data_IF_107961552176
#
_entry.id   IF_107961552176
#
_cell.length_a   1.000
_cell.length_b   1.000
_cell.length_c   1.000
_cell.angle_alpha   90.00
_cell.angle_beta   90.00
_cell.angle_gamma   90.00
#
_symmetry.space_group_name_H-M   'P 1'
#
loop_
_entity.id
_entity.type
_entity.pdbx_description
1 polymer ?
#
# COMPACT_ATOMS: atom_id res chain seq x y z
N UNK A 1 -47.51 -15.33 -43.03
CA UNK A 1 -46.80 -14.46 -42.68
C UNK A 1 -46.96 -14.23 -41.15
N UNK A 2 -45.82 -15.09 -40.89
CA UNK A 2 -45.84 -15.52 -38.92
C UNK A 2 -45.21 -14.26 -38.17
N UNK A 3 -45.77 -13.72 -37.16
CA UNK A 3 -45.41 -12.89 -36.29
C UNK A 3 -44.14 -13.24 -35.77
N UNK A 4 -43.54 -11.91 -35.80
CA UNK A 4 -42.09 -12.39 -35.00
C UNK A 4 -42.53 -12.49 -33.20
N UNK A 5 -41.80 -13.39 -32.69
CA UNK A 5 -42.44 -13.36 -30.90
C UNK A 5 -41.52 -12.28 -30.61
N UNK A 6 -42.57 -11.46 -29.29
CA UNK A 6 -42.02 -10.45 -28.71
C UNK A 6 -40.58 -10.89 -28.12
N UNK A 7 -39.45 -10.17 -27.98
CA UNK A 7 -38.29 -10.11 -27.28
C UNK A 7 -38.73 -10.80 -26.13
N UNK A 8 -37.67 -11.29 -24.85
CA UNK A 8 -38.30 -11.54 -23.49
C UNK A 8 -38.17 -10.26 -23.15
N UNK A 9 -38.96 -9.91 -22.00
CA UNK A 9 -39.14 -8.77 -21.32
C UNK A 9 -37.44 -8.67 -20.62
N UNK A 10 -37.16 -7.76 -20.41
CA UNK A 10 -36.10 -8.22 -19.71
C UNK A 10 -36.48 -7.79 -18.29
N UNK A 11 -36.16 -9.02 -17.53
CA UNK A 11 -36.56 -8.90 -16.02
C UNK A 11 -36.31 -7.57 -15.24
N UNK A 12 -37.00 -7.08 -15.02
CA UNK A 12 -36.52 -6.11 -14.04
C UNK A 12 -35.45 -5.74 -12.79
N UNK A 13 -35.24 -7.08 -12.74
CA UNK A 13 -34.27 -7.64 -11.88
C UNK A 13 -33.13 -7.56 -12.21
N UNK A 14 -32.80 -8.02 -13.24
CA UNK A 14 -31.69 -7.77 -14.40
C UNK A 14 -30.77 -6.73 -14.64
N UNK A 15 -31.73 -6.09 -15.02
CA UNK A 15 -31.63 -4.25 -15.50
C UNK A 15 -31.18 -3.24 -14.22
N UNK A 16 -32.41 -3.76 -12.97
CA UNK A 16 -31.44 -3.25 -11.35
C UNK A 16 -30.25 -3.52 -11.56
N UNK A 17 -29.74 -4.79 -11.26
CA UNK A 17 -28.48 -5.32 -10.96
C UNK A 17 -27.39 -4.89 -12.03
N UNK A 18 -27.35 -4.37 -13.19
CA UNK A 18 -26.49 -3.95 -14.10
C UNK A 18 -26.66 -2.43 -14.16
N UNK A 19 -27.52 -1.50 -13.65
CA UNK A 19 -27.52 -0.52 -13.04
C UNK A 19 -26.72 0.00 -11.97
N UNK A 20 -27.02 -1.05 -11.09
CA UNK A 20 -26.08 -0.56 -9.44
C UNK A 20 -24.57 -1.33 -9.63
N UNK A 21 -24.45 -2.88 -10.63
CA UNK A 21 -22.86 -2.59 -10.91
C UNK A 21 -21.98 -1.60 -11.47
N UNK A 22 -22.84 -0.39 -12.34
CA UNK A 22 -22.09 0.59 -12.82
C UNK A 22 -22.00 1.64 -12.20
N UNK A 23 -22.39 1.66 -10.99
CA UNK A 23 -22.25 2.73 -9.38
C UNK A 23 -20.95 2.68 -9.49
N UNK A 24 -20.46 3.92 -9.41
CA UNK A 24 -18.90 4.52 -8.78
C UNK A 24 -18.03 3.38 -7.69
N UNK A 25 -17.21 2.96 -7.69
CA UNK A 25 -16.43 2.17 -6.68
C UNK A 25 -16.22 2.80 -5.69
N UNK A 26 -17.07 4.42 -5.28
CA UNK A 26 -16.65 5.21 -3.95
C UNK A 26 -17.28 4.55 -2.61
N UNK A 27 -17.00 4.82 -1.76
CA UNK A 27 -16.81 4.40 -0.68
C UNK A 27 -18.32 4.23 -0.31
N UNK A 28 -18.85 5.79 -0.30
CA UNK A 28 -20.64 5.36 -0.34
C UNK A 28 -21.60 5.26 -1.33
N UNK A 29 -20.98 5.03 -2.25
CA UNK A 29 -21.95 5.00 -3.63
C UNK A 29 -22.89 3.36 -2.98
N UNK A 30 -22.25 2.58 -2.90
CA UNK A 30 -23.12 1.09 -2.48
C UNK A 30 -23.89 1.08 -0.89
N UNK A 31 -23.23 2.01 -0.03
CA UNK A 31 -23.95 2.01 0.85
C UNK A 31 -25.22 3.32 1.23
N UNK A 32 -25.62 3.97 0.27
CA UNK A 32 -26.08 5.21 -0.13
C UNK A 32 -27.20 4.24 -0.61
N UNK A 33 -26.93 3.05 -1.41
CA UNK A 33 -27.66 2.69 -2.59
C UNK A 33 -28.47 1.61 -1.69
N UNK A 34 -28.29 1.21 -0.62
CA UNK A 34 -28.49 0.30 0.18
C UNK A 34 -29.69 0.99 0.79
N UNK A 35 -29.84 1.98 1.52
CA UNK A 35 -30.95 3.12 1.91
C UNK A 35 -31.92 3.46 1.13
N UNK A 36 -32.03 3.10 -0.42
CA UNK A 36 -33.06 3.78 -1.08
C UNK A 36 -34.19 2.62 -1.15
N UNK A 37 -34.23 1.26 -0.94
CA UNK A 37 -35.23 0.54 -0.60
C UNK A 37 -34.84 -0.94 -0.32
N UNK A 38 -35.61 -1.74 0.49
CA UNK A 38 -35.12 -3.30 0.70
C UNK A 38 -34.97 -4.16 -0.34
N UNK A 39 -35.60 -4.27 -1.86
CA UNK A 39 -35.21 -4.87 -2.86
C UNK A 39 -33.09 -4.32 -3.19
N UNK A 40 -33.01 -3.14 -2.80
CA UNK A 40 -31.99 -2.59 -3.33
C UNK A 40 -30.88 -2.99 -2.63
N UNK A 41 -31.24 -3.06 -1.20
CA UNK A 41 -30.67 -3.53 0.07
C UNK A 41 -29.83 -5.48 -0.16
N UNK A 42 -31.26 -6.23 -0.73
CA UNK A 42 -31.02 -7.63 -0.36
C UNK A 42 -29.98 -7.64 -1.78
N UNK A 43 -29.94 -7.05 -2.84
CA UNK A 43 -29.29 -7.42 -4.31
C UNK A 43 -27.67 -6.76 -3.53
N UNK A 44 -27.66 -5.50 -3.29
CA UNK A 44 -26.06 -4.83 -2.94
C UNK A 44 -25.37 -5.39 -1.14
N UNK A 45 -26.26 -6.71 -0.83
CA UNK A 45 -25.99 -7.61 0.49
C UNK A 45 -25.74 -8.83 0.06
N UNK A 46 -26.19 -9.26 -1.18
CA UNK A 46 -25.57 -10.58 -1.78
C UNK A 46 -23.80 -10.83 -2.34
N UNK A 47 -23.36 -11.82 -2.04
CA UNK A 47 -22.08 -11.89 -2.04
C UNK A 47 -21.88 -12.27 -3.61
N UNK A 48 -22.94 -12.68 -4.22
CA UNK A 48 -22.58 -13.10 -6.00
C UNK A 48 -22.60 -11.31 -6.66
N UNK A 49 -23.55 -10.69 -6.18
CA UNK A 49 -23.26 -9.18 -6.71
C UNK A 49 -22.28 -8.62 -5.98
N UNK A 50 -22.05 -8.26 -5.36
CA UNK A 50 -20.53 -8.05 -4.28
C UNK A 50 -19.22 -8.40 -5.36
N UNK A 51 -19.22 -9.93 -5.74
CA UNK A 51 -18.39 -10.69 -6.43
C UNK A 51 -17.91 -10.30 -7.49
N UNK A 52 -19.11 -9.59 -8.08
CA UNK A 52 -19.58 -9.28 -9.71
C UNK A 52 -19.26 -7.29 -9.53
N UNK A 53 -19.41 -6.57 -8.36
CA UNK A 53 -18.96 -5.54 -8.65
C UNK A 53 -17.79 -5.22 -8.72
N UNK A 54 -16.62 -6.02 -7.92
CA UNK A 54 -15.40 -6.18 -7.42
C UNK A 54 -14.71 -6.30 -9.46
N UNK A 55 -15.23 -7.46 -9.63
CA UNK A 55 -15.15 -7.80 -10.85
C UNK A 55 -15.35 -6.59 -12.18
N UNK A 56 -16.63 -6.24 -12.05
CA UNK A 56 -16.68 -5.34 -12.86
C UNK A 56 -16.12 -3.73 -12.85
N UNK A 57 -15.43 -3.57 -11.47
CA UNK A 57 -14.77 -1.93 -11.56
C UNK A 57 -12.89 -2.70 -11.51
N UNK A 58 -13.01 -3.64 -11.20
CA UNK A 58 -11.56 -4.23 -10.79
C UNK A 58 -10.30 -5.44 -11.90
N UNK A 59 -11.43 -5.33 -13.15
CA UNK A 59 -10.99 -5.95 -14.45
C UNK A 59 -9.78 -5.24 -15.58
N UNK A 60 -9.62 -3.94 -15.30
CA UNK A 60 -8.66 -3.38 -15.53
C UNK A 60 -8.24 -2.03 -14.63
N UNK A 61 -8.62 -1.83 -13.86
CA UNK A 61 -8.21 -0.70 -12.60
C UNK A 61 -7.72 -1.53 -11.43
N UNK A 62 -6.56 -1.12 -10.76
CA UNK A 62 -6.67 -1.59 -9.24
C UNK A 62 -7.96 -1.13 -8.75
N UNK A 63 -8.02 -1.73 -7.26
CA UNK A 63 -8.84 -1.27 -6.00
C UNK A 63 -8.51 0.05 -6.18
N UNK A 64 -9.73 1.33 -5.89
CA UNK A 64 -9.57 2.71 -5.58
C UNK A 64 -8.91 2.78 -4.46
N UNK A 65 -8.01 3.42 -3.93
CA UNK A 65 -7.33 4.06 -3.05
C UNK A 65 -8.27 4.90 -1.89
N UNK A 66 -8.57 3.81 -1.15
CA UNK A 66 -9.20 4.99 0.32
C UNK A 66 -8.93 5.57 1.18
N UNK A 67 -7.50 5.28 1.22
CA UNK A 67 -6.35 5.91 1.99
C UNK A 67 -5.47 5.74 2.33
N UNK A 68 -4.78 6.31 3.64
CA UNK A 68 -2.91 5.73 3.46
C UNK A 68 -2.79 5.48 5.34
N UNK A 69 -2.75 4.60 5.76
CA UNK A 69 -1.84 4.18 7.13
C UNK A 69 -0.68 5.19 7.47
N UNK A 70 -0.94 5.79 8.20
CA UNK A 70 0.51 6.74 8.64
C UNK A 70 1.20 6.49 10.01
N UNK A 71 2.55 5.75 9.89
CA UNK A 71 2.95 5.20 11.22
C UNK A 71 4.40 6.19 11.51
N UNK A 72 4.31 6.43 12.34
CA UNK A 72 5.38 7.46 13.14
C UNK A 72 6.39 6.33 13.51
N UNK A 73 7.82 6.86 13.28
CA UNK A 73 8.83 5.96 13.56
C UNK A 73 9.39 6.18 15.00
N UNK A 74 9.96 4.90 15.22
CA UNK A 74 10.14 4.97 16.77
C UNK A 74 9.19 5.20 18.06
N UNK A 75 7.39 4.99 17.45
CA UNK A 75 6.47 5.59 18.45
C UNK A 75 6.33 3.92 18.41
N UNK A 76 6.34 3.34 19.76
CA UNK A 76 5.34 2.60 19.80
C UNK A 76 3.71 2.15 19.74
N UNK A 77 3.38 3.16 18.70
CA UNK A 77 1.67 3.74 18.66
C UNK A 77 1.00 2.72 17.51
N UNK A 78 -0.09 2.57 17.12
CA UNK A 78 -0.64 2.07 16.05
C UNK A 78 -0.84 3.14 15.16
N UNK A 79 -0.55 2.25 13.81
CA UNK A 79 -0.40 3.39 12.96
C UNK A 79 -2.47 3.98 12.91
N UNK A 80 -2.11 4.88 12.34
CA UNK A 80 -3.52 6.10 12.28
C UNK A 80 -3.96 5.89 10.30
N UNK A 81 -5.16 5.91 10.38
CA UNK A 81 -5.86 5.85 8.84
C UNK A 81 -6.12 6.90 8.37
N UNK A 82 -5.49 7.53 7.30
CA UNK A 82 -6.22 8.45 7.24
C UNK A 82 -6.64 8.42 5.48
N UNK A 83 -7.96 8.85 5.14
CA UNK A 83 -8.75 8.66 4.09
C UNK A 83 -8.14 10.04 3.00
N UNK A 84 -8.25 9.53 1.78
CA UNK A 84 -7.58 10.73 0.70
C UNK A 84 -9.03 10.80 0.32
N UNK A 85 -9.87 10.74 0.71
CA UNK A 85 -11.23 11.15 -0.30
C UNK A 85 -11.41 12.49 0.50
N UNK A 86 -11.79 13.43 -0.15
CA UNK A 86 -12.07 14.76 -0.27
C UNK A 86 -13.34 15.63 0.47
N UNK A 87 -14.17 14.51 -0.14
CA UNK A 87 -15.77 15.04 0.29
C UNK A 87 -16.38 14.10 1.67
N UNK A 88 -16.73 14.69 2.14
CA UNK A 88 -17.14 14.15 3.86
C UNK A 88 -18.01 12.91 3.85
N UNK A 89 -18.90 12.91 2.32
CA UNK A 89 -20.15 11.09 1.90
C UNK A 89 -18.71 10.25 2.29
N UNK A 90 -18.03 10.83 1.51
CA UNK A 90 -16.76 9.46 1.04
C UNK A 90 -16.14 9.26 1.86
N UNK A 91 -16.12 10.23 3.32
CA UNK A 91 -14.81 9.77 4.60
C UNK A 91 -15.40 8.49 5.14
N UNK A 92 -14.19 7.65 4.93
CA UNK A 92 -14.52 6.80 5.85
C UNK A 92 -13.31 6.98 7.48
N UNK A 93 -14.58 6.52 8.30
CA UNK A 93 -13.89 6.56 10.27
C UNK A 93 -12.82 6.12 10.09
N UNK A 94 -11.71 6.54 10.60
CA UNK A 94 -10.84 6.20 11.16
C UNK A 94 -10.41 5.09 11.77
N UNK A 95 -11.64 5.34 13.20
CA UNK A 95 -12.14 3.87 13.68
C UNK A 95 -12.68 2.58 12.99
N UNK A 96 -13.08 2.75 11.90
CA UNK A 96 -12.48 1.48 11.16
C UNK A 96 -11.80 0.61 10.80
N UNK A 97 -10.67 1.64 10.71
CA UNK A 97 -9.02 1.18 10.60
C UNK A 97 -8.45 0.28 11.94
N UNK A 98 -8.76 0.72 12.87
CA UNK A 98 -8.13 0.93 14.19
C UNK A 98 -7.87 -0.75 14.51
N UNK A 99 -6.71 -1.31 14.86
CA UNK A 99 -6.27 -2.22 15.12
C UNK A 99 -6.74 -3.17 16.79
N UNK A 100 -7.16 -4.40 16.42
CA UNK A 100 -7.85 -5.02 17.73
C UNK A 100 -7.16 -5.27 18.56
N UNK A 101 -5.95 -4.54 18.98
CA UNK A 101 -5.14 -5.21 20.07
C UNK A 101 -4.33 -3.57 20.57
N UNK A 102 -4.81 -3.67 22.76
CA UNK A 102 -4.07 -3.27 23.27
C UNK A 102 -3.16 -2.37 23.16
N UNK A 103 -2.48 -1.15 22.96
CA UNK A 103 -1.30 -0.83 23.64
C UNK A 103 -0.59 -1.20 24.07
N UNK A 104 0.46 -1.24 23.85
CA UNK A 104 1.35 -2.24 24.58
C UNK A 104 1.84 -3.83 24.12
N UNK A 105 1.19 -3.94 23.16
CA UNK A 105 1.75 -5.94 23.10
C UNK A 105 3.21 -5.55 22.05
N UNK A 106 3.65 -4.74 21.81
CA UNK A 106 4.57 -4.44 20.75
C UNK A 106 4.19 -5.08 19.29
N UNK A 107 3.28 -4.71 19.11
CA UNK A 107 2.94 -5.26 17.03
C UNK A 107 3.28 -3.88 16.66
N UNK A 108 4.24 -4.28 15.47
CA UNK A 108 4.83 -3.29 14.78
C UNK A 108 3.98 -3.24 13.26
N UNK A 109 3.33 -2.10 13.07
CA UNK A 109 3.12 -2.38 11.29
C UNK A 109 3.92 -2.04 10.21
N UNK A 110 4.19 -3.11 9.57
CA UNK A 110 5.00 -3.03 8.21
C UNK A 110 4.36 -2.81 7.11
N UNK A 111 3.46 -2.95 6.89
CA UNK A 111 2.96 -2.35 5.27
C UNK A 111 1.68 -2.74 4.98
N UNK A 112 0.66 -2.39 3.72
CA UNK A 112 -0.48 -3.14 3.38
C UNK A 112 -0.28 -3.28 2.29
N UNK A 113 -1.06 -4.49 1.15
CA UNK A 113 -1.46 -4.71 0.14
C UNK A 113 -2.56 -5.77 -0.15
N UNK A 114 -2.94 -5.33 -1.65
CA UNK A 114 -4.03 -5.98 -2.17
C UNK A 114 -4.94 -6.24 -0.73
N UNK A 115 -5.75 -5.23 -0.19
CA UNK A 115 -6.21 -5.08 1.03
C UNK A 115 -5.83 -5.64 2.62
N UNK A 116 -4.87 -6.61 2.19
CA UNK A 116 -4.10 -7.47 3.71
C UNK A 116 -2.76 -6.06 4.09
N UNK A 117 -3.33 -6.07 5.70
CA UNK A 117 -2.12 -4.87 6.49
C UNK A 117 -1.16 -6.08 6.85
N UNK A 118 -0.12 -6.22 7.80
CA UNK A 118 0.57 -6.60 8.02
C UNK A 118 1.26 -6.31 9.27
N UNK A 119 1.33 -6.70 10.57
CA UNK A 119 1.97 -7.12 11.36
C UNK A 119 2.39 -7.83 12.09
N UNK A 120 3.65 -7.41 12.49
CA UNK A 120 4.78 -8.35 13.59
C UNK A 120 4.61 -7.92 14.93
N UNK A 121 4.76 -8.80 15.55
CA UNK A 121 5.20 -8.69 16.77
C UNK A 121 6.69 -9.86 17.49
N UNK A 122 7.77 -8.76 17.66
CA UNK A 122 9.24 -9.80 18.08
C UNK A 122 9.06 -10.30 18.95
N UNK A 123 8.43 -9.57 20.33
CA UNK A 123 8.27 -10.75 21.58
C UNK A 123 7.54 -12.24 21.50
N UNK A 124 6.40 -11.80 20.92
CA UNK A 124 6.30 -12.72 20.76
C UNK A 124 6.28 -14.29 19.62
N UNK A 125 7.16 -13.33 18.31
CA UNK A 125 7.75 -14.25 17.11
C UNK A 125 6.32 -14.88 16.58
N UNK A 126 5.43 -13.80 16.08
CA UNK A 126 4.33 -13.83 15.04
C UNK A 126 4.07 -12.88 14.31
N UNK A 127 3.59 -12.89 13.18
CA UNK A 127 3.07 -12.32 12.45
C UNK A 127 1.59 -12.14 12.44
N UNK A 128 0.69 -11.46 11.84
CA UNK A 128 -0.47 -10.68 12.03
C UNK A 128 -0.55 -10.47 10.32
N UNK A 129 -1.52 -11.29 9.81
CA UNK A 129 -2.50 -10.68 8.36
C UNK A 129 -3.49 -10.54 8.47
N UNK A 130 -4.10 -8.98 8.27
CA UNK A 130 -5.19 -8.47 8.86
C UNK A 130 -5.88 -7.95 7.72
N UNK A 131 -7.19 -8.38 7.54
CA UNK A 131 -7.94 -7.26 6.97
C UNK A 131 -8.73 -5.96 7.54
N UNK A 132 -8.65 -4.84 7.30
CA UNK A 132 -9.01 -3.93 8.08
C UNK A 132 -10.08 -3.25 7.98
N UNK A 133 -10.94 -3.98 6.49
CA UNK A 133 -12.26 -3.52 6.46
C UNK A 133 -13.08 -4.54 7.44
N UNK A 134 -13.17 -5.75 7.72
CA UNK A 134 -13.88 -6.66 7.98
C UNK A 134 -12.92 -7.11 9.71
N UNK A 135 -11.81 -6.89 10.00
CA UNK A 135 -11.11 -7.26 11.28
C UNK A 135 -10.95 -8.98 10.80
N UNK A 136 -10.27 -9.52 10.22
CA UNK A 136 -10.63 -10.79 9.60
C UNK A 136 -9.30 -10.94 10.09
N UNK A 137 -8.30 -11.83 10.71
CA UNK A 137 -7.27 -11.92 10.90
C UNK A 137 -6.59 -13.25 10.53
N UNK A 138 -5.13 -13.56 10.42
CA UNK A 138 -4.05 -15.00 10.28
C UNK A 138 -3.28 -14.65 10.85
N UNK A 139 -2.96 -15.61 11.92
CA UNK A 139 -1.57 -15.64 12.67
C UNK A 139 -0.44 -16.64 12.45
N UNK A 140 0.25 -16.05 11.88
CA UNK A 140 2.33 -16.81 11.68
C UNK A 140 3.02 -16.58 12.29
N UNK A 141 3.15 -17.98 13.09
CA UNK A 141 4.56 -18.20 14.14
C UNK A 141 5.67 -18.07 12.86
N UNK A 142 6.69 -17.39 13.47
CA UNK A 142 8.28 -17.09 12.59
C UNK A 142 8.62 -18.38 12.70
N UNK A 143 9.72 -18.42 11.61
CA UNK A 143 10.18 -19.26 11.15
C UNK A 143 10.94 -20.02 12.60
N UNK A 144 11.44 -21.58 12.33
CA UNK A 144 11.96 -22.15 13.22
C UNK A 144 13.33 -21.86 13.12
N UNK A 145 13.43 -21.72 14.55
CA UNK A 145 15.37 -20.66 15.06
C UNK A 145 15.33 -18.68 14.95
N UNK A 146 14.31 -18.61 14.07
CA UNK A 146 14.38 -17.32 14.27
C UNK A 146 13.87 -16.50 15.50
N UNK A 147 14.81 -15.88 15.86
CA UNK A 147 14.67 -14.68 16.73
C UNK A 147 14.30 -13.28 16.49
N UNK A 148 14.59 -13.39 15.72
CA UNK A 148 14.45 -11.54 14.96
C UNK A 148 13.49 -11.39 13.46
N UNK A 149 13.42 -10.54 13.55
CA UNK A 149 12.69 -10.28 12.05
C UNK A 149 12.57 -9.05 11.73
N UNK A 150 13.64 -8.33 10.77
CA UNK A 150 13.95 -6.71 10.52
C UNK A 150 12.84 -6.33 9.32
N UNK A 151 12.39 -6.90 8.85
CA UNK A 151 11.66 -6.49 7.81
C UNK A 151 10.12 -7.52 6.88
N UNK A 152 9.31 -7.33 6.38
CA UNK A 152 8.47 -8.38 6.31
C UNK A 152 7.68 -7.87 5.21
N UNK A 153 6.95 -8.53 3.54
CA UNK A 153 5.72 -8.54 3.23
C UNK A 153 5.05 -9.09 2.89
N UNK A 154 3.70 -8.65 2.56
CA UNK A 154 2.63 -9.91 2.48
C UNK A 154 2.35 -9.12 1.00
N UNK A 155 1.90 -10.88 0.29
CA UNK A 155 0.52 -10.58 -0.68
C UNK A 155 -0.21 -11.92 -0.97
N UNK A 156 -1.41 -10.90 -1.50
CA UNK A 156 -2.04 -11.86 -1.77
C UNK A 156 -1.51 -13.23 -3.16
N UNK A 157 -1.87 -14.15 -2.37
CA UNK A 157 -0.96 -15.63 -3.56
C UNK A 157 -2.17 -15.62 -5.30
N UNK A 158 -3.06 -15.44 -4.97
CA UNK A 158 -4.15 -15.54 -5.83
C UNK A 158 -4.46 -14.88 -7.36
N UNK A 159 -2.99 -13.76 -7.11
CA UNK A 159 -2.54 -12.91 -7.88
C UNK A 159 -2.51 -13.32 -9.08
N UNK A 160 -3.21 -12.89 -10.83
CA UNK A 160 -2.62 -13.50 -11.90
C UNK A 160 -3.63 -15.34 -12.22
N UNK A 161 -4.16 -15.34 -10.74
CA UNK A 161 -5.52 -16.43 -10.98
C UNK A 161 -6.74 -15.54 -11.86
N UNK A 162 -7.37 -16.68 -13.10
CA UNK A 162 -8.46 -16.20 -13.71
C UNK A 162 -9.70 -15.62 -12.86
N UNK A 163 -10.51 -14.73 -12.95
CA UNK A 163 -11.10 -13.91 -12.64
C UNK A 163 -10.71 -13.72 -10.88
N UNK A 164 -9.70 -13.52 -10.42
CA UNK A 164 -9.43 -13.13 -9.26
C UNK A 164 -8.97 -11.06 -9.22
N UNK A 165 -9.67 -10.70 -8.82
CA UNK A 165 -9.55 -9.51 -8.39
C UNK A 165 -9.31 -8.91 -6.88
N UNK A 166 -8.59 -8.10 -6.79
CA UNK A 166 -7.94 -7.72 -5.30
C UNK A 166 -9.23 -6.61 -4.86
N UNK A 167 -8.96 -6.85 -3.23
CA UNK A 167 -10.55 -6.20 -2.60
C UNK A 167 -11.13 -7.21 -1.89
N UNK A 168 -11.20 -8.24 -1.89
CA UNK A 168 -11.75 -9.42 -0.54
C UNK A 168 -10.72 -10.88 -1.03
N UNK A 169 -9.46 -10.47 -0.31
CA UNK A 169 -8.13 -11.45 -0.40
C UNK A 169 -8.10 -11.84 0.78
N UNK A 170 -9.00 -11.60 1.55
CA UNK A 170 -8.91 -12.16 3.45
C UNK A 170 -9.17 -14.04 3.30
N UNK A 171 -10.09 -14.07 2.22
CA UNK A 171 -10.08 -15.67 2.15
C UNK A 171 -9.08 -16.57 1.19
N UNK A 172 -8.55 -15.62 0.23
CA UNK A 172 -7.46 -16.35 -0.26
C UNK A 172 -6.35 -16.64 0.47
N UNK A 173 -5.21 -17.62 -0.33
CA UNK A 173 -4.01 -17.64 0.27
C UNK A 173 -3.39 -16.56 0.04
N UNK A 174 -2.59 -16.32 0.99
CA UNK A 174 -1.63 -15.44 1.17
C UNK A 174 0.03 -15.74 0.92
N UNK A 175 1.01 -14.99 0.88
CA UNK A 175 2.37 -15.03 0.68
C UNK A 175 2.91 -14.19 1.76
N UNK A 176 3.78 -14.54 2.56
CA UNK A 176 4.52 -13.81 3.50
C UNK A 176 5.76 -14.03 3.82
N UNK A 177 6.68 -13.12 3.42
CA UNK A 177 7.95 -12.60 3.40
C UNK A 177 8.95 -12.29 4.59
N UNK A 178 9.18 -12.65 5.30
CA UNK A 178 10.06 -12.23 6.28
C UNK A 178 12.13 -12.26 5.83
N UNK A 179 12.86 -11.21 6.60
CA UNK A 179 13.54 -10.92 6.33
C UNK A 179 14.38 -10.40 7.81
N UNK A 180 15.58 -11.31 8.13
CA UNK A 180 16.30 -10.70 9.21
C UNK A 180 17.69 -10.25 8.54
N UNK A 181 18.65 -9.83 9.22
CA UNK A 181 19.85 -9.67 9.33
C UNK A 181 21.41 -10.44 10.49
N UNK A 182 21.87 -10.73 9.73
CA UNK A 182 23.55 -11.80 10.44
C UNK A 182 23.67 -10.60 11.66
N UNK A 183 23.93 -11.82 12.80
CA UNK A 183 24.59 -10.64 14.05
C UNK A 183 25.61 -9.39 13.53
N UNK A 184 26.68 -9.83 12.54
CA UNK A 184 27.27 -8.57 12.29
C UNK A 184 26.32 -7.98 11.26
N UNK A 185 25.85 -7.84 10.82
CA UNK A 185 25.05 -7.26 9.81
C UNK A 185 25.81 -7.25 8.41
N UNK A 186 26.40 -7.87 8.09
CA UNK A 186 26.81 -8.68 6.89
C UNK A 186 26.18 -9.45 6.18
N UNK A 187 25.30 -10.47 6.86
CA UNK A 187 23.94 -11.38 6.21
C UNK A 187 23.11 -10.72 6.27
N UNK A 188 22.21 -11.39 5.18
CA UNK A 188 20.93 -10.92 4.92
C UNK A 188 20.50 -12.46 4.93
N UNK A 189 19.07 -12.65 5.34
CA UNK A 189 18.16 -13.89 5.76
C UNK A 189 17.14 -13.51 5.11
N UNK A 190 16.54 -14.20 4.04
CA UNK A 190 14.65 -14.71 3.20
C UNK A 190 13.97 -15.82 3.90
N UNK A 191 12.84 -15.89 3.97
CA UNK A 191 11.82 -17.30 4.18
C UNK A 191 11.01 -16.76 3.71
N UNK A 192 10.46 -17.70 2.71
CA UNK A 192 8.68 -17.69 2.44
C UNK A 192 7.50 -18.18 3.26
N UNK A 193 6.54 -17.65 3.64
CA UNK A 193 5.37 -18.67 3.83
C UNK A 193 4.59 -19.19 3.39
N UNK A 194 3.83 -19.85 2.61
CA UNK A 194 2.60 -20.17 2.06
C UNK A 194 1.86 -20.42 2.68
N UNK A 195 0.54 -19.62 2.85
CA UNK A 195 -0.57 -20.00 4.57
C UNK A 195 -1.78 -21.00 3.24
N UNK A 196 -1.12 -21.56 1.90
CA UNK A 196 -2.08 -22.81 1.79
C UNK A 196 -1.78 -23.86 1.86
N UNK A 197 -0.57 -23.99 1.83
CA UNK A 197 0.14 -25.60 2.68
C UNK A 197 0.70 -25.39 3.80
N UNK A 198 0.80 -23.80 4.85
CA UNK A 198 0.99 -23.82 6.01
C UNK A 198 2.81 -23.59 6.53
N UNK A 199 2.88 -23.77 5.47
CA UNK A 199 4.69 -23.79 5.86
C UNK A 199 5.97 -23.08 5.08
N UNK A 200 6.63 -22.61 6.14
CA UNK A 200 8.16 -21.98 5.49
C UNK A 200 8.65 -22.57 4.92
N UNK A 201 8.58 -21.92 3.49
CA UNK A 201 10.22 -22.41 1.98
C UNK A 201 11.15 -22.82 3.31
N UNK A 202 12.79 -22.88 2.24
CA UNK A 202 14.08 -22.67 2.31
C UNK A 202 14.58 -21.06 2.91
N UNK A 203 15.42 -21.31 3.56
CA UNK A 203 15.89 -20.13 3.68
C UNK A 203 16.91 -18.99 3.02
N UNK A 204 16.69 -18.51 1.73
CA UNK A 204 17.82 -17.83 1.10
C UNK A 204 18.41 -17.22 1.89
N UNK A 205 20.05 -16.51 1.44
CA UNK A 205 20.82 -15.84 2.55
C UNK A 205 21.70 -15.34 1.24
N UNK A 206 21.95 -14.01 1.52
CA UNK A 206 23.35 -13.36 0.76
C UNK A 206 24.16 -12.53 1.97
N UNK A 207 25.76 -12.12 1.38
CA UNK A 207 26.58 -11.29 2.24
C UNK A 207 26.66 -10.12 1.80
N UNK A 208 26.73 -9.01 2.41
CA UNK A 208 27.20 -7.70 2.03
C UNK A 208 28.69 -7.29 2.25
N UNK A 209 29.25 -6.83 1.49
CA UNK A 209 30.99 -6.19 2.25
C UNK A 209 30.63 -5.75 3.49
N UNK A 210 29.65 -4.75 3.79
CA UNK A 210 29.58 -4.02 4.66
C UNK A 210 28.38 -4.49 5.60
N UNK A 211 28.56 -4.02 6.59
CA UNK A 211 27.34 -4.07 7.78
C UNK A 211 25.75 -2.99 6.91
N UNK A 212 24.82 -3.32 6.90
CA UNK A 212 23.96 -2.95 6.50
C UNK A 212 22.78 -3.30 7.13
N UNK A 213 21.14 -3.06 7.40
CA UNK A 213 20.18 -3.22 7.86
C UNK A 213 19.00 -2.78 6.72
N UNK A 214 17.82 -3.61 6.78
CA UNK A 214 16.69 -3.36 5.94
C UNK A 214 15.92 -1.70 7.03
N UNK A 215 15.82 -0.86 6.13
CA UNK A 215 14.85 0.28 6.23
C UNK A 215 13.39 -0.13 6.71
N UNK A 216 13.24 -0.38 7.84
CA UNK A 216 12.25 0.00 8.52
C UNK A 216 11.23 1.02 7.77
N UNK A 217 11.25 2.13 8.01
CA UNK A 217 10.72 3.16 7.99
C UNK A 217 10.46 2.77 6.16
N UNK A 218 11.03 2.42 5.01
CA UNK A 218 10.39 1.51 3.77
C UNK A 218 9.73 0.67 3.59
N UNK A 219 8.35 0.42 3.02
CA UNK A 219 7.81 -1.18 3.24
C UNK A 219 8.68 -1.80 2.24
N UNK A 220 8.23 -2.52 1.73
CA UNK A 220 8.46 -3.95 0.37
C UNK A 220 7.85 -3.46 -0.90
N UNK A 221 8.59 -3.10 -2.21
CA UNK A 221 7.57 -2.84 -2.83
C UNK A 221 7.84 -4.65 -3.83
N UNK A 222 6.78 -4.54 -4.35
CA UNK A 222 6.58 -5.75 -5.03
C UNK A 222 6.51 -5.68 -6.45
N UNK A 223 7.42 -6.03 -7.23
CA UNK A 223 8.05 -6.34 -8.64
C UNK A 223 7.99 -7.55 -9.10
N UNK A 224 6.97 -8.28 -9.56
CA UNK A 224 6.94 -9.27 -10.72
C UNK A 224 6.87 -10.41 -9.58
N UNK A 225 7.62 -11.17 -9.76
CA UNK A 225 8.45 -12.03 -8.21
C UNK A 225 8.84 -11.99 -6.96
N UNK A 226 9.27 -10.99 -6.83
CA UNK A 226 10.40 -10.25 -5.99
C UNK A 226 9.79 -9.58 -5.10
N UNK A 227 10.07 -9.72 -3.96
CA UNK A 227 10.12 -8.50 -2.95
C UNK A 227 11.60 -7.53 -2.62
N UNK A 228 11.01 -6.33 -2.75
CA UNK A 228 12.22 -5.16 -3.27
C UNK A 228 12.07 -4.53 -1.79
N UNK A 229 13.51 -4.37 -0.95
CA UNK A 229 13.71 -3.62 0.25
C UNK A 229 14.74 -2.91 0.48
N UNK A 230 14.69 -1.13 0.63
CA UNK A 230 15.49 -0.62 1.04
C UNK A 230 16.60 -0.78 2.14
N UNK A 231 17.96 -1.32 1.76
CA UNK A 231 19.02 -1.38 2.77
C UNK A 231 19.59 0.34 3.29
N UNK A 232 19.82 0.05 4.56
CA UNK A 232 21.15 1.55 4.55
C UNK A 232 21.60 2.09 3.52
N UNK A 233 22.14 2.91 3.32
CA UNK A 233 22.91 3.56 2.67
C UNK A 233 22.73 3.11 1.00
N UNK A 234 20.99 3.47 0.67
CA UNK A 234 20.18 3.18 -0.78
C UNK A 234 20.31 1.71 -1.62
N UNK A 235 21.21 0.91 -0.98
CA UNK A 235 21.34 -0.68 -1.53
C UNK A 235 19.88 -1.38 -1.95
N UNK A 236 19.65 -2.32 -2.46
CA UNK A 236 18.17 -2.92 -2.42
C UNK A 236 18.39 -4.81 -2.46
N UNK A 237 17.97 -4.81 -1.10
CA UNK A 237 17.65 -6.29 -1.07
C UNK A 237 16.51 -6.83 -1.79
N UNK A 238 16.80 -7.81 -2.96
CA UNK A 238 15.84 -8.42 -3.63
C UNK A 238 15.76 -9.76 -3.47
N UNK A 239 14.48 -10.41 -2.96
CA UNK A 239 13.76 -11.87 -2.54
C UNK A 239 13.06 -12.29 -3.94
N UNK A 240 13.65 -12.86 -5.12
CA UNK A 240 13.14 -13.53 -5.45
C UNK A 240 12.28 -14.59 -5.09
N UNK A 241 11.15 -14.99 -4.79
CA UNK A 241 10.31 -15.79 -4.02
C UNK A 241 10.27 -16.97 -5.20
N UNK A 242 10.20 -16.92 -6.76
CA UNK A 242 10.33 -18.14 -7.20
C UNK A 242 11.07 -18.62 -7.25
N UNK A 243 12.45 -18.47 -7.38
CA UNK A 243 13.55 -19.08 -7.50
C UNK A 243 14.29 -19.23 -5.99
N UNK A 244 13.41 -18.97 -4.80
CA UNK A 244 14.06 -18.47 -3.24
C UNK A 244 15.23 -17.77 -2.84
N UNK A 245 15.69 -16.90 -4.41
CA UNK A 245 17.28 -16.55 -3.86
C UNK A 245 17.00 -14.98 -3.79
N UNK A 246 18.35 -14.62 -2.86
CA UNK A 246 18.52 -13.40 -2.17
C UNK A 246 19.05 -12.54 -2.99
N UNK A 247 19.33 -11.61 -3.09
CA UNK A 247 20.13 -10.64 -3.80
C UNK A 247 20.34 -9.29 -3.03
N UNK A 248 21.67 -8.90 -3.08
CA UNK A 248 21.74 -7.66 -2.83
C UNK A 248 22.16 -6.21 -4.35
N UNK A 249 21.73 -5.69 -4.48
CA UNK A 249 21.92 -4.45 -5.87
C UNK A 249 22.09 -3.24 -5.37
N UNK A 250 23.22 -2.92 -5.70
CA UNK A 250 24.16 -1.92 -5.01
C UNK A 250 23.38 -0.59 -5.62
N UNK A 251 23.21 0.95 -5.45
CA UNK A 251 22.61 2.16 -5.77
C UNK A 251 23.70 2.44 -7.26
N UNK A 252 22.93 3.52 -8.20
CA UNK A 252 23.20 3.90 -9.03
C UNK A 252 24.61 4.80 -8.33
N UNK A 253 25.78 4.69 -8.85
CA UNK A 253 27.15 5.40 -8.46
C UNK A 253 27.24 6.94 -8.21
N UNK A 254 26.13 7.30 -9.31
CA UNK A 254 26.30 8.77 -9.46
C UNK A 254 24.75 9.45 -9.18
N UNK A 255 23.98 8.57 -7.85
CA UNK A 255 22.94 8.96 -7.16
C UNK A 255 23.42 9.46 -5.88
N UNK A 256 23.85 10.80 -5.54
CA UNK A 256 24.39 11.37 -4.90
C UNK A 256 22.79 11.89 -3.59
N UNK A 257 22.45 11.67 -2.56
CA UNK A 257 22.28 12.06 -1.86
C UNK A 257 21.94 11.63 0.00
N UNK A 258 22.17 12.49 0.77
CA UNK A 258 22.06 12.58 2.09
C UNK A 258 21.59 11.23 2.49
N UNK A 259 22.12 10.07 3.46
CA UNK A 259 22.27 9.02 3.46
C UNK A 259 20.70 9.28 4.79
N UNK A 260 19.86 9.65 4.35
CA UNK A 260 19.06 9.61 5.21
C UNK A 260 17.51 8.66 4.60
N UNK A 261 16.96 7.83 5.62
CA UNK A 261 16.21 6.54 5.02
C UNK A 261 14.94 7.12 3.82
N UNK A 262 14.60 8.70 3.83
CA UNK A 262 13.23 9.47 3.12
C UNK A 262 13.89 9.58 1.94
N UNK A 263 14.78 9.72 1.80
CA UNK A 263 16.04 10.33 0.10
C UNK A 263 15.71 8.94 -0.80
N UNK A 264 15.57 7.49 -0.31
CA UNK A 264 15.62 6.59 -1.42
C UNK A 264 13.92 5.95 -1.15
N UNK A 265 13.52 5.62 -2.44
CA UNK A 265 12.49 4.86 -2.43
C UNK A 265 12.77 3.44 -3.74
N UNK A 266 12.78 2.76 -3.46
CA UNK A 266 12.02 1.36 -4.35
C UNK A 266 11.00 1.59 -5.29
N UNK A 267 11.25 2.02 -6.45
CA UNK A 267 9.90 2.01 -7.24
C UNK A 267 9.95 1.26 -8.37
N UNK A 268 8.55 1.03 -9.17
CA UNK A 268 8.30 0.59 -10.27
C UNK A 268 8.90 1.37 -11.47
N UNK A 269 9.04 1.00 -12.93
CA UNK A 269 9.04 1.47 -13.70
C UNK A 269 8.14 1.28 -14.77
N UNK A 270 7.73 1.94 -15.56
CA UNK A 270 6.80 1.79 -16.64
C UNK A 270 6.89 -0.17 -17.26
N UNK A 271 7.89 -0.26 -17.38
CA UNK A 271 8.14 -1.67 -17.89
C UNK A 271 7.76 -2.89 -16.55
N UNK A 272 7.78 -2.00 -15.49
CA UNK A 272 7.71 -3.06 -14.00
C UNK A 272 9.07 -3.67 -14.02
N UNK A 273 9.74 -2.91 -14.21
CA UNK A 273 11.48 -3.14 -13.63
C UNK A 273 11.96 -2.26 -12.57
N UNK A 274 13.13 -3.00 -12.36
CA UNK A 274 13.85 -2.24 -10.61
C UNK A 274 13.78 -0.75 -10.97
N UNK A 275 13.34 0.05 -10.37
CA UNK A 275 13.59 1.19 -10.03
C UNK A 275 14.31 2.20 -8.84
N UNK A 276 14.50 3.26 -8.59
CA UNK A 276 15.26 3.74 -7.43
C UNK A 276 14.32 5.36 -7.71
N UNK A 277 14.02 5.98 -7.09
CA UNK A 277 13.63 7.43 -6.65
C UNK A 277 14.75 7.80 -5.60
N UNK A 278 15.39 9.39 -6.19
CA UNK A 278 16.14 9.27 -5.29
C UNK A 278 16.19 10.78 -4.93
N UNK A 279 16.09 11.20 -4.07
CA UNK A 279 15.64 12.28 -3.32
C UNK A 279 17.06 12.89 -2.72
N UNK A 280 17.34 14.81 -3.61
CA UNK A 280 18.40 15.33 -3.45
C UNK A 280 18.31 16.47 -3.50
N UNK A 281 18.80 17.45 -2.59
CA UNK A 281 18.86 18.88 -2.09
C UNK A 281 19.90 19.26 -2.73
N UNK A 282 19.92 20.15 -3.76
CA UNK A 282 20.76 21.37 -4.63
C UNK A 282 20.37 22.44 -3.85
N UNK A 283 21.90 23.08 -3.31
CA UNK A 283 21.37 24.61 -2.72
C UNK A 283 21.34 25.08 -1.55
N UNK A 284 20.66 24.46 -0.96
CA UNK A 284 19.73 24.24 0.26
C UNK A 284 18.49 24.95 -0.06
N UNK A 285 17.81 25.08 -1.17
CA UNK A 285 17.40 26.07 -2.22
C UNK A 285 16.12 25.06 -2.74
N UNK A 286 16.67 24.39 -3.50
CA UNK A 286 16.20 23.35 -4.47
C UNK A 286 16.14 21.55 -3.91
N UNK A 287 14.94 21.09 -4.12
CA UNK A 287 14.49 19.66 -3.91
C UNK A 287 14.41 18.87 -5.25
N UNK A 288 14.94 17.95 -5.92
CA UNK A 288 15.06 17.24 -6.91
C UNK A 288 14.52 16.12 -6.29
N UNK A 289 13.75 14.94 -7.77
CA UNK A 289 13.40 14.02 -7.77
C UNK A 289 14.27 13.23 -8.74
N UNK A 290 15.19 12.46 -8.63
CA UNK A 290 15.37 11.26 -9.91
C UNK A 290 15.25 9.91 -9.94
N UNK A 291 14.96 9.83 -11.13
CA UNK A 291 14.33 8.17 -11.36
C UNK A 291 15.33 7.85 -12.14
N UNK A 292 15.52 6.61 -11.38
CA UNK A 292 16.55 5.49 -12.12
C UNK A 292 16.15 4.17 -11.79
N UNK A 293 16.62 3.89 -13.11
CA UNK A 293 16.30 2.45 -14.06
C UNK A 293 16.99 1.56 -14.18
N UNK A 294 16.97 0.44 -13.34
CA UNK A 294 17.96 -0.71 -13.97
C UNK A 294 17.64 -1.45 -14.89
N UNK A 295 18.45 -1.22 -15.89
CA UNK A 295 18.61 -2.16 -17.16
C UNK A 295 19.69 -3.01 -17.90
N UNK A 296 19.36 -3.60 -18.78
CA UNK A 296 20.28 -4.60 -19.09
C UNK A 296 20.58 -4.08 -20.62
N UNK A 297 21.77 -3.43 -20.82
CA UNK A 297 22.36 -3.00 -22.34
C UNK A 297 22.25 -4.10 -23.48
N UNK A 298 23.29 -3.76 -24.63
CA UNK A 298 23.20 -4.72 -25.32
C UNK A 298 24.11 -6.29 -25.33
N UNK A 299 24.75 -5.80 -24.43
CA UNK A 299 26.06 -6.44 -24.33
C UNK A 299 25.67 -7.30 -23.25
N UNK A 300 24.45 -7.25 -22.60
CA UNK A 300 23.96 -8.06 -21.34
C UNK A 300 24.32 -7.41 -20.05
N UNK A 301 25.15 -6.30 -19.81
CA UNK A 301 25.40 -5.91 -18.99
C UNK A 301 24.43 -5.23 -17.88
N UNK A 302 24.26 -5.65 -16.75
CA UNK A 302 22.86 -4.75 -15.98
C UNK A 302 23.40 -3.81 -15.01
N UNK A 303 22.68 -2.18 -15.99
CA UNK A 303 23.24 -1.32 -14.72
C UNK A 303 22.00 -0.50 -14.64
N UNK A 304 22.32 1.06 -14.16
CA UNK A 304 21.68 1.82 -13.74
C UNK A 304 21.25 2.72 -14.94
N UNK A 305 20.48 3.39 -15.46
CA UNK A 305 20.22 4.52 -16.02
C UNK A 305 19.00 5.75 -15.59
N UNK A 306 19.76 6.95 -15.50
CA UNK A 306 18.93 8.28 -14.82
C UNK A 306 17.61 8.22 -16.06
N UNK A 307 16.36 7.90 -15.71
CA UNK A 307 15.13 7.72 -17.18
C UNK A 307 14.44 9.36 -16.64
N UNK A 308 14.97 9.99 -15.61
CA UNK A 308 13.96 11.41 -15.27
C UNK A 308 14.59 12.46 -14.12
N UNK A 309 14.39 13.78 -14.11
CA UNK A 309 14.37 14.12 -13.02
C UNK A 309 13.21 15.22 -12.91
N UNK A 310 13.02 15.23 -11.72
CA UNK A 310 11.90 15.73 -11.54
C UNK A 310 11.78 17.25 -10.39
N UNK A 311 11.98 18.52 -10.87
CA UNK A 311 11.95 19.75 -10.20
C UNK A 311 11.11 19.97 -8.67
N UNK A 312 11.16 20.04 -7.80
CA UNK A 312 10.16 20.32 -6.83
C UNK A 312 10.05 21.15 -6.71
N UNK A 313 10.76 22.27 -7.00
CA UNK A 313 11.11 23.52 -6.14
C UNK A 313 9.44 24.79 -6.83
N UNK A 314 8.82 24.45 -7.91
CA UNK A 314 7.60 25.00 -8.86
C UNK A 314 6.35 25.14 -7.38
N UNK A 315 6.76 23.81 -7.04
CA UNK A 315 5.31 22.72 -6.92
C UNK A 315 4.32 23.44 -5.58
N UNK A 316 5.06 24.26 -4.76
CA UNK A 316 5.02 24.58 -3.27
C UNK A 316 5.18 25.71 -3.39
N UNK A 317 3.81 26.43 -3.16
CA UNK A 317 3.24 27.88 -3.29
C UNK A 317 4.49 28.61 -2.30
N UNK A 318 5.41 29.53 -2.88
CA UNK A 318 6.42 30.53 -2.45
C UNK A 318 6.07 30.92 -0.91
N UNK A 319 6.21 30.74 -0.04
CA UNK A 319 6.29 31.03 1.44
C UNK A 319 7.66 31.96 1.04
N UNK A 320 8.19 33.40 1.89
CA UNK A 320 8.56 34.53 2.24
C UNK A 320 9.75 33.74 3.13
N UNK A 321 10.11 32.67 3.50
CA UNK A 321 10.90 31.88 4.35
C UNK A 321 11.62 31.04 3.51
N UNK A 322 13.07 31.61 3.62
CA UNK A 322 14.60 30.86 3.25
C UNK A 322 14.97 29.98 4.25
N UNK A 323 15.31 28.52 4.32
CA UNK A 323 15.49 27.62 4.82
C UNK A 323 14.50 26.91 5.00
N UNK A 324 13.19 26.53 4.59
CA UNK A 324 11.86 25.57 5.31
C UNK A 324 11.69 24.70 4.57
N UNK A 325 12.38 24.70 2.54
CA UNK A 325 11.89 23.94 1.90
C UNK A 325 12.11 22.02 2.29
N UNK A 326 12.13 21.81 3.02
CA UNK A 326 12.99 20.09 3.24
C UNK A 326 11.31 19.39 2.63
N UNK A 327 11.81 18.43 2.06
CA UNK A 327 10.79 17.49 1.20
C UNK A 327 11.46 16.28 1.79
N UNK A 328 10.22 15.59 2.22
CA UNK A 328 10.39 14.26 2.50
C UNK A 328 9.83 13.15 2.01
N UNK A 329 10.25 12.03 1.35
CA UNK A 329 9.92 10.88 0.90
C UNK A 329 8.98 10.14 1.98
N UNK A 330 8.15 9.57 1.53
CA UNK A 330 7.22 9.30 2.87
C UNK A 330 6.51 8.07 2.99
N UNK A 331 6.40 7.35 1.32
CA UNK A 331 5.59 6.27 1.00
C UNK A 331 5.80 6.08 -0.81
N UNK A 332 5.14 5.01 -0.94
CA UNK A 332 5.32 4.17 -2.70
C UNK A 332 3.99 3.93 -2.61
N UNK A 333 3.27 4.32 -3.65
CA UNK A 333 2.34 3.22 -4.09
C UNK A 333 1.87 2.82 -5.22
N UNK A 334 2.69 1.29 -5.13
CA UNK A 334 3.12 0.77 -6.53
C UNK A 334 2.18 0.06 -7.82
N UNK A 335 0.78 0.16 -7.08
CA UNK A 335 -0.15 0.48 -8.15
C UNK A 335 -0.76 1.40 -8.69
N UNK A 336 -0.19 2.57 -8.72
CA UNK A 336 -0.24 4.02 -9.45
C UNK A 336 0.94 4.53 -9.79
N UNK A 337 2.14 3.96 -9.36
CA UNK A 337 3.24 4.61 -9.21
C UNK A 337 3.67 5.78 -9.13
N UNK A 338 3.18 6.03 -7.61
CA UNK A 338 2.85 7.43 -7.42
C UNK A 338 3.89 7.41 -5.39
N UNK A 339 4.47 8.87 -5.27
CA UNK A 339 5.59 9.19 -4.14
C UNK A 339 4.53 9.78 -3.49
N UNK A 340 4.65 9.85 -1.97
CA UNK A 340 4.04 10.13 -0.74
C UNK A 340 5.23 11.09 -0.22
N UNK A 341 4.73 12.63 -0.65
CA UNK A 341 5.37 13.32 -0.12
C UNK A 341 5.08 14.41 0.87
N UNK A 342 6.20 14.72 2.15
CA UNK A 342 6.11 15.55 3.20
C UNK A 342 6.43 16.99 2.84
N UNK A 343 6.09 18.01 3.13
CA UNK A 343 6.34 19.57 3.36
C UNK A 343 6.46 20.07 4.72
N UNK A 344 6.83 21.26 4.92
CA UNK A 344 6.11 21.85 5.61
C UNK A 344 4.63 22.41 5.58
N UNK A 345 4.69 22.66 4.58
CA UNK A 345 2.81 23.03 3.58
C UNK A 345 2.03 22.17 4.00
N UNK A 346 2.14 20.82 3.56
CA UNK A 346 1.22 19.59 3.63
C UNK A 346 2.00 18.53 2.77
N UNK A 347 1.47 17.54 2.86
CA UNK A 347 1.38 16.41 2.22
C UNK A 347 0.45 16.15 0.80
N UNK A 348 1.43 15.47 -0.18
CA UNK A 348 1.30 15.25 -1.55
C UNK A 348 1.49 14.42 -2.38
N UNK A 349 0.78 13.72 -3.21
CA UNK A 349 1.08 12.33 -3.92
C UNK A 349 1.60 13.11 -5.19
N UNK A 350 2.86 12.22 -5.65
CA UNK A 350 3.20 12.67 -6.83
C UNK A 350 3.18 11.59 -8.18
N UNK A 351 2.28 11.91 -8.94
CA UNK A 351 2.30 10.46 -10.09
C UNK A 351 3.36 10.73 -10.48
N UNK A 352 4.52 9.72 -10.94
CA UNK A 352 6.37 9.49 -11.60
C UNK A 352 5.77 9.69 -13.04
N UNK A 353 5.03 9.31 -13.50
CA UNK A 353 4.83 9.51 -14.98
C UNK A 353 4.54 10.78 -15.76
N UNK A 354 3.41 11.23 -14.87
CA UNK A 354 2.91 12.42 -15.59
C UNK A 354 3.42 13.53 -14.99
N UNK A 355 3.88 13.30 -13.52
CA UNK A 355 4.32 14.53 -12.86
C UNK A 355 3.33 15.33 -12.11
N UNK A 356 2.20 14.55 -11.79
CA UNK A 356 0.92 15.58 -11.59
C UNK A 356 1.10 15.75 -9.87
N UNK A 357 0.40 16.73 -9.43
CA UNK A 357 0.59 16.81 -7.45
C UNK A 357 -0.69 16.46 -7.42
N UNK A 358 -1.06 15.64 -5.94
CA UNK A 358 -2.47 15.68 -5.79
C UNK A 358 -2.34 16.27 -4.18
N UNK A 359 -3.30 16.93 -4.51
CA UNK A 359 -2.89 16.98 -2.60
C UNK A 359 -3.84 16.36 -1.59
N UNK A 360 -2.86 15.87 -0.58
CA UNK A 360 -3.58 14.72 0.82
C UNK A 360 -4.48 15.74 1.86
N UNK A 361 -5.48 15.28 1.99
CA UNK A 361 -6.16 16.05 3.31
C UNK A 361 -5.21 15.99 4.77
N UNK A 362 -4.70 17.20 5.06
CA UNK A 362 -4.41 17.91 6.46
C UNK A 362 -4.10 16.53 7.17
N UNK A 363 -2.88 16.00 7.70
CA UNK A 363 -3.24 14.91 8.85
C UNK A 363 -3.03 15.59 9.83
N UNK A 364 -3.44 14.48 11.41
CA UNK A 364 -3.55 15.53 12.71
C UNK A 364 -2.22 16.06 12.98
N UNK A 365 -1.58 16.04 12.32
CA UNK A 365 0.12 16.59 12.99
C UNK A 365 0.74 17.08 11.75
N UNK A 366 0.88 18.54 11.81
CA UNK A 366 1.71 19.35 10.71
C UNK A 366 3.40 19.36 11.10
N UNK A 367 3.79 18.68 11.41
CA UNK A 367 5.31 18.58 11.94
C UNK A 367 5.97 17.77 10.59
N UNK A 368 7.38 17.77 10.14
CA UNK A 368 8.23 17.38 9.55
C UNK A 368 8.75 16.30 10.48
N UNK A 369 8.02 15.10 10.81
CA UNK A 369 8.10 13.84 11.78
C UNK A 369 8.53 12.92 10.94
N UNK A 370 9.48 11.86 11.09
CA UNK A 370 10.17 11.15 10.00
C UNK A 370 8.61 9.76 10.32
N UNK A 371 7.64 9.71 9.64
CA UNK A 371 6.48 9.02 9.49
C UNK A 371 6.87 8.18 8.03
N UNK A 372 6.14 6.80 7.75
CA UNK A 372 5.95 6.39 6.71
C UNK A 372 4.74 6.36 6.01
N UNK A 373 4.11 6.05 4.83
CA UNK A 373 2.82 6.26 4.42
C UNK A 373 2.71 5.13 3.96
N UNK A 374 1.24 3.89 4.46
CA UNK A 374 1.11 2.81 3.39
C UNK A 374 -0.23 2.95 3.40
N UNK A 375 -0.19 3.30 1.67
CA UNK A 375 -1.18 3.04 0.80
C UNK A 375 -2.24 2.02 1.15
N UNK A 376 -3.08 2.12 1.32
CA UNK A 376 -4.81 0.76 1.59
C UNK A 376 -5.64 1.30 0.41
N UNK A 377 -5.79 0.46 -0.30
CA UNK A 377 -6.55 0.06 -1.70
C UNK A 377 -7.47 -0.79 -1.10
N UNK A 378 -8.72 -0.46 -1.68
CA UNK A 378 -9.65 -1.88 -1.22
C UNK A 378 -11.15 -1.42 -2.33
N UNK A 379 -12.25 -1.90 -2.41
CA UNK A 379 -13.61 -1.80 -2.33
C UNK A 379 -13.80 -1.83 -0.64
N UNK A 380 -15.03 -0.76 -0.88
CA UNK A 380 -15.66 -0.50 0.69
C UNK A 380 -16.84 -0.73 0.03
N UNK A 381 -17.38 -2.08 0.40
CA UNK A 381 -18.79 -2.61 0.41
C UNK A 381 -19.00 -3.35 1.67
N UNK A 382 -19.47 -2.20 2.28
CA UNK A 382 -20.43 -2.79 3.90
C UNK A 382 -21.47 -2.07 3.96
N UNK A 383 -22.40 -3.55 3.88
CA UNK A 383 -23.94 -3.18 4.11
C UNK A 383 -24.45 -3.84 5.72
N UNK A 384 -22.97 -3.71 6.25
CA UNK A 384 -23.66 -4.48 7.57
C UNK A 384 -24.95 -3.65 8.08
N UNK A 385 -25.90 -4.39 8.89
CA UNK A 385 -27.00 -2.93 9.58
C UNK A 385 -26.19 -2.80 10.93
N UNK A 386 -24.78 -3.04 11.60
CA UNK A 386 -24.00 -3.17 12.61
C UNK A 386 -23.22 -1.48 12.16
N UNK A 387 -23.40 -1.09 11.31
CA UNK A 387 -22.66 0.56 10.88
C UNK A 387 -23.60 1.42 10.73
N UNK A 388 -24.74 1.39 10.76
CA UNK A 388 -25.76 2.44 11.01
C UNK A 388 -26.04 3.21 12.39
N UNK A 389 -25.66 2.25 13.39
CA UNK A 389 -25.47 3.02 14.84
C UNK A 389 -24.89 3.73 15.19
N UNK A 390 -23.63 4.12 14.04
CA UNK A 390 -22.19 5.12 14.41
C UNK A 390 -22.61 6.44 13.31
N UNK A 391 -23.74 6.42 12.45
CA UNK A 391 -24.08 7.94 11.40
C UNK A 391 -25.51 8.90 12.22
N UNK A 392 -25.75 8.27 13.55
CA UNK A 392 -26.76 9.07 14.23
C UNK A 392 -25.92 9.50 15.19
N UNK A 393 -26.40 10.78 16.15
CA UNK A 393 -26.94 12.22 15.03
C UNK A 393 -25.65 13.31 15.83
N UNK A 394 -25.35 14.16 14.85
CA UNK A 394 -25.22 15.81 15.58
C UNK A 394 -26.07 17.26 14.78
N UNK A 395 -27.61 16.26 15.03
CA UNK A 395 -28.94 16.97 14.58
C UNK A 395 -29.29 17.11 15.68
N UNK A 396 -29.93 17.84 17.12
CA UNK A 396 -30.80 18.25 17.73
C UNK A 396 -29.93 18.64 19.10
N UNK A 397 -29.64 20.18 18.97
CA UNK A 397 -29.15 20.81 20.33
C UNK A 397 -28.83 22.07 19.43
N UNK A 398 -30.21 22.87 19.16
CA UNK A 398 -30.38 24.36 19.14
C UNK A 398 -32.00 24.78 18.89
N UNK A 399 -32.25 24.80 20.13
CA UNK A 399 -33.45 25.40 20.52
C UNK A 399 -33.90 24.98 21.89
N UNK A 400 -33.33 26.03 23.15
CA UNK A 400 -33.83 26.18 24.18
C UNK A 400 -33.04 27.41 24.85
#
# INVERSE_FOLDING_TARGET
>A
MSRPSPAPALDGGVLLEEILLRLPPQPSSLPRASLVCTRWRRILSDPGFRRRFREHHGRNNPPPLLGFFEKEFRVDKPPIFNTTATGERDRIPPARFSAPWSLGEGWEFLGCRHGLALLICRARREAIVWDPLTGHRRRVAFPPGWKSVQNAAVMCAAAGQDGHVHGDCRFSPFRLALVRGGSNGTRHFACLYESESGVWGDIASVETEHSTSTCIANPSVLLRNSFCWLLSGGAILEFDFQNQSLAVIQKPADAHAADYYWSFYVVQTEHSSLGLAVLSETDFVSSIIQLWERKSNCDGVVGWELQKTIQLDGLFSPGPTMGQNAVMMQGYNEDTDAIFLSTFFGNYMLQLETTQFTNLPKTRRNCMSSRTFYPYRNFYITCNSLSLSVMTPLVLAYSA
#
